data_IF_699178355293
#
_entry.id   IF_699178355293
#
_cell.length_a   1.000
_cell.length_b   1.000
_cell.length_c   1.000
_cell.angle_alpha   90.00
_cell.angle_beta   90.00
_cell.angle_gamma   90.00
#
_symmetry.space_group_name_H-M   'P 1'
#
loop_
_entity.id
_entity.type
_entity.pdbx_description
1 polymer ?
#
# COMPACT_ATOMS: atom_id res chain seq x y z
N UNK A 1 -7.95 -43.23 16.13
CA UNK A 1 -8.14 -42.13 15.95
C UNK A 1 -8.70 -41.92 14.61
N UNK A 2 -9.55 -41.51 14.13
CA UNK A 2 -10.32 -40.96 13.16
C UNK A 2 -8.99 -40.19 12.10
N UNK A 3 -8.44 -40.92 11.22
CA UNK A 3 -7.64 -40.12 9.85
C UNK A 3 -8.02 -38.99 9.68
N UNK A 4 -7.57 -37.87 10.02
CA UNK A 4 -8.09 -36.08 9.12
C UNK A 4 -8.19 -36.57 7.89
N UNK A 5 -9.33 -35.61 7.35
CA UNK A 5 -9.52 -35.98 6.36
C UNK A 5 -8.31 -35.00 5.05
N UNK A 6 -8.10 -35.71 4.39
CA UNK A 6 -7.41 -35.14 3.26
C UNK A 6 -7.74 -34.57 2.11
N UNK A 7 -7.47 -33.44 1.77
CA UNK A 7 -7.71 -32.75 0.55
C UNK A 7 -6.68 -32.42 -0.34
N UNK A 8 -7.33 -32.00 -1.58
CA UNK A 8 -5.86 -31.20 -2.53
C UNK A 8 -5.59 -32.21 -3.61
N UNK A 9 -4.75 -32.16 -4.46
CA UNK A 9 -3.89 -32.95 -5.00
C UNK A 9 -2.79 -33.06 -4.35
N UNK A 10 -2.35 -32.99 -3.58
CA UNK A 10 -1.10 -32.75 -2.42
C UNK A 10 -1.62 -33.91 -1.28
N UNK A 11 -3.06 -34.26 -1.19
CA UNK A 11 -3.37 -35.08 0.10
C UNK A 11 -2.62 -34.70 1.17
N UNK A 12 -2.94 -33.44 1.57
CA UNK A 12 -2.43 -32.78 3.01
C UNK A 12 -4.39 -32.60 3.48
N UNK A 13 -3.58 -32.92 4.72
CA UNK A 13 -4.81 -32.30 5.73
C UNK A 13 -5.12 -31.03 5.67
N UNK A 14 -5.92 -30.45 6.22
CA UNK A 14 -6.76 -28.82 5.70
C UNK A 14 -5.73 -28.14 6.98
N UNK A 15 -5.57 -26.53 6.44
CA UNK A 15 -4.34 -25.71 7.00
C UNK A 15 -4.92 -24.28 6.65
N UNK A 16 -5.46 -23.71 8.27
CA UNK A 16 -6.05 -22.75 8.07
C UNK A 16 -5.17 -21.28 7.32
N UNK A 17 -4.11 -21.79 7.74
CA UNK A 17 -2.86 -20.84 7.12
C UNK A 17 -3.18 -20.30 5.39
N UNK A 18 -3.39 -21.37 4.71
CA UNK A 18 -3.43 -21.51 3.36
C UNK A 18 -4.80 -21.25 2.75
N UNK A 19 -4.50 -20.16 2.08
CA UNK A 19 -5.92 -20.41 0.95
C UNK A 19 -6.33 -21.28 0.07
N UNK A 20 -7.72 -21.90 -0.14
CA UNK A 20 -8.11 -23.22 -0.30
C UNK A 20 -9.23 -22.36 -0.89
N UNK A 21 -9.68 -23.24 -2.11
CA UNK A 21 -10.92 -23.01 -2.89
C UNK A 21 -11.75 -24.12 -3.49
N UNK A 22 -12.94 -24.17 -3.42
CA UNK A 22 -14.18 -26.05 -3.66
C UNK A 22 -14.06 -25.56 -5.11
N UNK A 23 -13.92 -26.98 -5.77
CA UNK A 23 -14.24 -27.60 -6.92
C UNK A 23 -15.87 -27.95 -6.62
N UNK A 24 -16.60 -26.85 -7.82
CA UNK A 24 -18.26 -27.19 -8.04
C UNK A 24 -18.66 -28.76 -8.26
N UNK A 25 -17.59 -29.22 -9.27
CA UNK A 25 -18.19 -30.64 -9.74
C UNK A 25 -17.60 -31.82 -8.95
N UNK A 26 -15.97 -32.00 -8.72
CA UNK A 26 -16.14 -32.48 -7.17
C UNK A 26 -16.38 -32.46 -6.41
N UNK A 27 -16.13 -31.28 -5.25
CA UNK A 27 -16.80 -31.11 -4.24
C UNK A 27 -16.00 -31.20 -3.38
N UNK A 28 -14.65 -31.37 -3.80
CA UNK A 28 -13.25 -31.08 -3.07
C UNK A 28 -12.12 -29.53 -3.01
N UNK A 29 -11.47 -29.66 -2.17
CA UNK A 29 -10.55 -28.52 -2.15
C UNK A 29 -9.86 -28.35 -2.04
N UNK A 30 -8.63 -27.75 -3.03
CA UNK A 30 -7.65 -27.02 -3.67
C UNK A 30 -6.94 -26.37 -2.66
N UNK A 31 -5.75 -26.06 -2.66
CA UNK A 31 -4.90 -25.27 -2.26
C UNK A 31 -4.91 -24.15 -3.70
N UNK A 32 -4.95 -22.86 -3.30
CA UNK A 32 -4.98 -22.01 -4.60
C UNK A 32 -3.44 -22.08 -5.04
N UNK A 33 -1.95 -22.34 -4.27
CA UNK A 33 -1.24 -22.31 -5.16
C UNK A 33 -0.95 -23.91 -5.87
N UNK A 34 -1.39 -24.88 -5.56
CA UNK A 34 -1.42 -26.39 -6.20
C UNK A 34 -1.89 -26.28 -7.58
N UNK A 35 -3.03 -25.26 -7.49
CA UNK A 35 -4.28 -25.58 -8.80
C UNK A 35 -3.72 -23.90 -9.56
N UNK A 36 -2.45 -22.91 -9.14
CA UNK A 36 -2.59 -21.89 -9.61
C UNK A 36 -3.47 -20.61 -9.62
N UNK A 37 -4.29 -21.25 -8.85
CA UNK A 37 -5.35 -19.49 -8.68
C UNK A 37 -4.96 -18.94 -6.52
N UNK A 38 -4.48 -18.06 -7.46
CA UNK A 38 -4.20 -16.22 -6.71
C UNK A 38 -5.26 -16.38 -5.33
N UNK A 39 -5.32 -16.00 -4.36
CA UNK A 39 -6.86 -15.32 -3.28
C UNK A 39 -7.42 -13.92 -3.96
N UNK A 40 -6.74 -13.08 -4.61
CA UNK A 40 -7.56 -11.99 -5.44
C UNK A 40 -8.39 -12.74 -7.06
N UNK A 41 -8.09 -13.34 -6.94
CA UNK A 41 -8.57 -14.30 -8.58
C UNK A 41 -9.59 -15.19 -7.70
N UNK A 42 -9.71 -15.53 -6.93
CA UNK A 42 -10.83 -16.12 -6.04
C UNK A 42 -12.09 -15.69 -6.60
N UNK A 43 -12.36 -14.60 -5.95
CA UNK A 43 -13.40 -13.64 -5.94
C UNK A 43 -14.01 -13.08 -7.51
N UNK A 44 -13.59 -13.81 -8.25
CA UNK A 44 -13.93 -13.71 -9.80
C UNK A 44 -14.85 -14.40 -10.48
N UNK A 45 -14.11 -15.70 -9.58
CA UNK A 45 -14.25 -17.07 -10.18
C UNK A 45 -16.02 -17.51 -9.90
N UNK A 46 -16.80 -17.43 -10.51
CA UNK A 46 -18.27 -17.98 -9.79
C UNK A 46 -18.30 -19.66 -9.87
N UNK A 47 -18.06 -20.23 -10.58
CA UNK A 47 -18.16 -21.67 -10.50
C UNK A 47 -16.62 -22.30 -10.91
N UNK A 48 -16.26 -22.89 -10.05
CA UNK A 48 -14.48 -22.74 -9.95
C UNK A 48 -14.76 -24.65 -10.14
N UNK A 49 -13.72 -24.94 -11.40
CA UNK A 49 -13.16 -26.33 -12.37
C UNK A 49 -11.92 -26.48 -11.84
N UNK A 50 -11.62 -27.85 -10.68
CA UNK A 50 -10.07 -27.98 -10.60
C UNK A 50 -9.60 -28.59 -12.10
N UNK A 51 -8.00 -28.82 -12.07
CA UNK A 51 -7.69 -28.84 -13.30
C UNK A 51 -7.92 -30.71 -13.73
N UNK A 52 -8.26 -31.21 -12.89
CA UNK A 52 -9.14 -32.87 -13.10
C UNK A 52 -10.43 -32.63 -14.37
N UNK A 53 -11.01 -31.72 -13.67
CA UNK A 53 -12.68 -31.86 -13.74
C UNK A 53 -12.73 -30.49 -15.03
N UNK A 54 -11.81 -29.71 -15.42
CA UNK A 54 -11.30 -29.00 -16.06
C UNK A 54 -11.68 -29.58 -17.29
N UNK A 55 -11.43 -30.71 -17.86
CA UNK A 55 -10.75 -31.43 -18.75
C UNK A 55 -12.44 -32.16 -19.21
N UNK A 56 -12.95 -32.69 -18.31
CA UNK A 56 -14.47 -33.19 -19.17
C UNK A 56 -15.56 -32.24 -18.82
N UNK A 57 -15.40 -30.81 -18.53
CA UNK A 57 -16.38 -30.30 -17.92
C UNK A 57 -16.46 -28.73 -18.58
N UNK A 58 -15.16 -28.54 -19.06
CA UNK A 58 -14.52 -27.31 -19.70
C UNK A 58 -13.91 -26.29 -18.50
N UNK A 59 -13.10 -25.13 -18.78
CA UNK A 59 -13.39 -23.90 -18.11
C UNK A 59 -13.80 -23.57 -16.91
N UNK A 60 -13.19 -22.92 -16.13
CA UNK A 60 -14.20 -22.30 -14.75
C UNK A 60 -14.66 -21.20 -15.73
N UNK A 61 -16.03 -21.16 -14.46
CA UNK A 61 -16.98 -19.95 -14.83
C UNK A 61 -16.21 -18.63 -14.77
N UNK A 62 -15.82 -17.89 -15.09
CA UNK A 62 -15.70 -16.32 -14.27
C UNK A 62 -17.15 -15.56 -14.13
N UNK A 63 -16.83 -14.73 -13.00
CA UNK A 63 -18.54 -13.73 -13.10
C UNK A 63 -18.15 -12.42 -14.27
N UNK A 64 -19.61 -12.35 -14.70
CA UNK A 64 -19.52 -11.28 -15.62
C UNK A 64 -19.67 -9.95 -15.00
N UNK A 65 -18.59 -9.23 -15.94
CA UNK A 65 -18.53 -7.35 -15.85
C UNK A 65 -20.02 -7.09 -16.17
N UNK A 66 -20.43 -6.69 -14.99
CA UNK A 66 -21.84 -5.81 -15.35
C UNK A 66 -21.49 -3.88 -15.52
N UNK A 67 -20.56 -3.95 -14.87
CA UNK A 67 -20.38 -2.42 -14.50
C UNK A 67 -19.07 -1.98 -14.17
N UNK A 68 -18.57 -0.54 -13.92
CA UNK A 68 -17.09 -0.22 -14.01
C UNK A 68 -17.06 0.85 -12.65
N UNK A 69 -17.83 0.91 -12.19
CA UNK A 69 -18.23 1.78 -11.16
C UNK A 69 -18.45 1.26 -10.11
N UNK A 70 -18.63 -0.25 -9.20
CA UNK A 70 -18.66 -0.55 -8.13
C UNK A 70 -17.18 -1.54 -7.65
N UNK A 71 -17.19 -2.04 -6.40
CA UNK A 71 -16.46 -2.97 -5.74
C UNK A 71 -17.33 -3.74 -6.53
N UNK A 72 -18.23 -4.19 -6.13
CA UNK A 72 -18.72 -5.54 -6.59
C UNK A 72 -19.23 -5.26 -8.48
N UNK A 73 -18.38 -5.51 -9.02
CA UNK A 73 -18.35 -5.34 -10.89
C UNK A 73 -19.44 -6.04 -11.02
N UNK A 74 -20.22 -7.26 -10.83
CA UNK A 74 -21.61 -7.89 -10.92
C UNK A 74 -22.79 -7.63 -10.70
N UNK A 75 -22.73 -6.10 -9.96
CA UNK A 75 -23.95 -5.32 -9.94
C UNK A 75 -24.76 -5.17 -11.01
N UNK A 76 -26.18 -4.90 -11.23
CA UNK A 76 -26.64 -4.09 -12.25
C UNK A 76 -25.80 -2.10 -12.58
N UNK A 77 -25.93 -1.78 -13.83
CA UNK A 77 -25.00 -0.81 -14.20
C UNK A 77 -26.63 0.14 -14.11
N UNK A 78 -27.52 0.29 -13.66
CA UNK A 78 -28.77 0.71 -13.27
C UNK A 78 -28.85 2.22 -12.77
N UNK A 79 -27.57 2.93 -13.06
CA UNK A 79 -27.32 4.71 -12.49
C UNK A 79 -27.25 4.33 -11.12
N UNK A 80 -28.24 3.66 -10.41
CA UNK A 80 -28.77 4.19 -8.82
C UNK A 80 -27.77 4.16 -7.95
N UNK A 81 -26.79 3.39 -7.86
CA UNK A 81 -25.63 3.42 -6.74
C UNK A 81 -24.18 4.53 -7.91
N UNK A 82 -23.81 4.88 -6.09
CA UNK A 82 -22.40 5.70 -6.89
C UNK A 82 -21.29 5.14 -7.00
N UNK A 83 -20.37 6.37 -7.60
CA UNK A 83 -19.21 5.66 -8.06
C UNK A 83 -18.80 5.41 -6.53
N UNK A 84 -18.21 4.31 -6.65
CA UNK A 84 -16.95 3.83 -5.22
C UNK A 84 -15.29 4.01 -5.64
N UNK A 85 -14.61 4.32 -4.49
CA UNK A 85 -12.98 4.67 -4.70
C UNK A 85 -12.41 3.47 -5.12
N UNK A 86 -11.50 3.81 -5.59
CA UNK A 86 -10.58 2.92 -6.76
C UNK A 86 -11.38 2.26 -7.79
N UNK A 87 -12.45 2.50 -8.20
CA UNK A 87 -12.72 1.76 -9.52
C UNK A 87 -12.49 2.43 -10.98
N UNK A 88 -12.13 2.12 -12.06
CA UNK A 88 -11.62 2.56 -13.52
C UNK A 88 -12.30 3.61 -13.52
N UNK A 89 -13.71 4.02 -13.47
CA UNK A 89 -14.71 5.05 -13.06
C UNK A 89 -14.05 6.27 -11.89
N UNK A 90 -14.12 5.90 -11.12
CA UNK A 90 -13.77 7.02 -10.01
C UNK A 90 -11.94 7.59 -10.57
N UNK A 91 -11.27 6.80 -10.90
CA UNK A 91 -10.08 7.27 -11.64
C UNK A 91 -10.02 7.83 -12.35
N UNK A 92 -10.89 7.77 -13.33
CA UNK A 92 -11.31 9.18 -14.53
C UNK A 92 -11.71 10.17 -14.05
N UNK A 93 -12.90 10.08 -13.52
CA UNK A 93 -13.15 11.04 -12.61
C UNK A 93 -12.21 12.16 -12.04
N UNK A 94 -11.49 11.25 -11.09
CA UNK A 94 -10.35 11.96 -10.43
C UNK A 94 -9.61 12.44 -10.97
N UNK A 95 -9.02 11.90 -12.17
CA UNK A 95 -7.86 12.68 -13.27
C UNK A 95 -8.42 13.92 -13.82
N UNK A 96 -10.16 14.23 -13.96
CA UNK A 96 -10.55 14.90 -13.91
C UNK A 96 -11.03 16.54 -13.37
N UNK A 97 -10.77 15.63 -12.09
CA UNK A 97 -11.10 17.14 -11.50
C UNK A 97 -9.98 17.89 -11.34
N UNK A 98 -10.42 19.04 -10.94
CA UNK A 98 -9.59 20.32 -10.71
C UNK A 98 -9.31 20.51 -9.13
N UNK A 99 -7.82 20.87 -8.49
CA UNK A 99 -7.73 20.95 -7.36
C UNK A 99 -6.40 22.16 -7.26
N UNK A 100 -6.92 22.67 -6.31
CA UNK A 100 -5.26 23.82 -5.88
C UNK A 100 -4.34 23.15 -5.43
N UNK A 101 -2.96 23.92 -6.30
CA UNK A 101 -1.69 23.54 -6.28
C UNK A 101 -1.42 23.39 -4.95
N UNK A 102 -0.83 21.98 -5.22
CA UNK A 102 0.86 21.70 -3.79
C UNK A 102 1.62 22.52 -3.35
N UNK A 103 2.06 23.47 -4.62
CA UNK A 103 2.89 24.35 -4.61
C UNK A 103 2.61 25.23 -3.37
N UNK A 104 1.62 25.74 -2.78
CA UNK A 104 0.60 26.82 -2.13
C UNK A 104 1.50 26.75 -0.74
N UNK A 105 1.44 25.38 -0.68
CA UNK A 105 1.42 24.84 0.87
C UNK A 105 2.75 23.76 1.21
N UNK A 106 3.42 23.18 -0.10
CA UNK A 106 4.90 22.68 0.15
C UNK A 106 5.96 24.08 0.09
N UNK A 107 6.92 23.53 1.04
CA UNK A 107 7.69 24.03 1.04
C UNK A 107 9.20 23.13 0.40
N UNK A 108 9.82 24.26 -0.66
CA UNK A 108 10.67 23.60 -1.55
C UNK A 108 12.05 23.80 -0.79
N UNK A 109 12.97 23.04 -0.55
CA UNK A 109 14.23 23.00 0.27
C UNK A 109 15.18 22.35 -0.69
N UNK A 110 16.46 22.37 -0.29
CA UNK A 110 17.90 21.69 -1.14
C UNK A 110 17.42 20.54 -0.30
N UNK A 111 18.38 19.55 -0.57
CA UNK A 111 18.78 18.01 0.52
C UNK A 111 19.09 18.96 2.14
N UNK A 112 20.56 19.40 1.55
CA UNK A 112 21.82 20.33 2.68
C UNK A 112 20.95 21.16 4.04
N UNK A 113 19.54 21.87 3.27
CA UNK A 113 19.07 22.78 4.45
C UNK A 113 17.36 22.04 5.07
N UNK A 114 17.70 20.78 4.55
CA UNK A 114 16.49 20.07 5.67
C UNK A 114 18.14 19.21 6.82
N UNK A 115 17.65 19.91 7.51
CA UNK A 115 18.78 19.61 9.04
C UNK A 115 17.92 19.55 9.99
N UNK A 116 17.98 18.80 11.11
CA UNK A 116 17.32 18.23 12.38
C UNK A 116 17.28 19.74 13.00
N UNK A 117 18.36 20.55 12.70
CA UNK A 117 18.56 22.26 13.78
C UNK A 117 17.33 22.88 12.56
N UNK A 118 16.93 22.74 11.69
CA UNK A 118 16.28 23.87 10.94
C UNK A 118 14.82 23.10 11.07
N UNK A 119 14.17 21.98 11.21
CA UNK A 119 13.04 21.51 11.67
C UNK A 119 12.62 21.78 13.22
N UNK A 120 13.81 21.95 14.04
CA UNK A 120 13.76 22.68 15.49
C UNK A 120 13.17 23.53 15.73
N UNK A 121 14.02 24.52 14.72
CA UNK A 121 13.55 26.39 14.37
C UNK A 121 12.74 26.73 14.25
N UNK A 122 12.14 26.21 12.88
CA UNK A 122 11.23 27.00 11.97
C UNK A 122 9.49 25.74 12.49
N UNK A 123 10.01 24.37 12.53
CA UNK A 123 8.90 23.62 13.34
C UNK A 123 8.60 22.66 12.03
N UNK A 124 8.37 21.34 11.87
CA UNK A 124 8.10 20.30 10.38
C UNK A 124 6.61 20.72 10.86
N UNK A 125 5.49 21.36 10.09
CA UNK A 125 4.23 21.45 10.26
C UNK A 125 3.89 21.40 8.81
N UNK A 126 4.77 21.93 7.63
CA UNK A 126 4.53 21.78 6.42
C UNK A 126 4.96 20.29 5.05
N UNK A 127 4.13 19.76 4.48
CA UNK A 127 5.26 18.95 3.25
C UNK A 127 6.69 19.70 3.00
N UNK A 128 7.36 19.05 2.80
CA UNK A 128 8.70 19.65 2.27
C UNK A 128 9.11 18.69 1.47
N UNK A 129 9.29 19.49 -0.21
CA UNK A 129 9.55 19.14 -1.13
C UNK A 129 11.36 19.31 -1.63
N UNK A 130 11.92 17.75 -1.87
CA UNK A 130 13.11 18.16 -2.15
C UNK A 130 13.79 17.74 -3.91
N UNK A 131 14.25 18.67 -4.30
CA UNK A 131 14.66 17.90 -5.68
C UNK A 131 16.28 17.87 -5.56
N UNK A 132 16.71 18.30 -5.16
CA UNK A 132 18.39 17.99 -4.69
C UNK A 132 18.49 17.33 -3.70
N UNK A 133 18.88 15.58 -4.03
CA UNK A 133 18.81 14.97 -2.63
C UNK A 133 20.31 15.00 -1.81
N UNK A 134 21.27 15.87 -3.00
CA UNK A 134 22.68 16.32 -2.01
C UNK A 134 22.72 16.56 -1.11
N UNK A 135 23.44 16.36 0.09
CA UNK A 135 23.29 16.68 1.66
C UNK A 135 22.20 16.24 2.31
N UNK A 136 21.14 15.17 1.97
CA UNK A 136 19.70 15.02 2.88
C UNK A 136 20.58 13.45 3.16
N UNK A 137 21.28 12.90 2.99
CA UNK A 137 22.11 11.30 3.56
C UNK A 137 21.17 10.06 3.13
N UNK A 138 20.10 11.02 1.98
CA UNK A 138 19.58 9.49 1.65
C UNK A 138 19.97 8.66 0.54
N UNK A 139 20.55 7.48 0.66
CA UNK A 139 21.05 6.76 -0.41
C UNK A 139 19.81 5.84 -1.35
N UNK A 140 20.28 5.57 -2.23
CA UNK A 140 19.66 4.66 -3.46
C UNK A 140 19.89 4.11 -4.61
N UNK A 141 19.37 2.85 -4.52
CA UNK A 141 19.90 2.31 -5.59
C UNK A 141 19.95 2.91 -7.19
N UNK A 142 20.37 2.63 -8.11
CA UNK A 142 20.31 3.71 -9.36
C UNK A 142 19.24 3.62 -9.89
N UNK A 143 19.27 4.58 -10.79
CA UNK A 143 17.68 5.03 -11.44
C UNK A 143 16.73 3.71 -12.51
N UNK A 144 18.17 3.31 -12.73
CA UNK A 144 18.11 2.19 -13.29
C UNK A 144 17.55 0.57 -12.40
N UNK A 145 17.46 0.43 -11.57
CA UNK A 145 16.59 -0.58 -10.82
C UNK A 145 15.26 -0.92 -10.61
N UNK A 146 15.39 -1.85 -11.17
CA UNK A 146 13.88 -2.82 -11.89
C UNK A 146 13.13 -3.51 -10.20
N UNK A 147 12.21 -3.69 -10.82
CA UNK A 147 10.94 -4.94 -9.82
C UNK A 147 11.70 -5.99 -9.85
N UNK A 148 12.59 -6.45 -10.90
CA UNK A 148 12.98 -7.71 -11.13
C UNK A 148 14.56 -7.54 -10.08
N UNK A 149 15.15 -6.82 -10.11
CA UNK A 149 16.06 -6.77 -9.02
C UNK A 149 15.53 -6.82 -7.43
N UNK A 150 14.37 -6.03 -7.10
CA UNK A 150 13.64 -6.39 -5.73
C UNK A 150 13.79 -7.75 -5.62
N UNK A 151 12.99 -8.63 -6.50
CA UNK A 151 12.91 -9.78 -6.51
C UNK A 151 14.29 -10.60 -6.07
N UNK A 152 15.38 -10.01 -6.60
CA UNK A 152 16.45 -11.21 -6.70
C UNK A 152 17.47 -10.40 -5.26
N UNK A 153 17.25 -9.29 -4.86
CA UNK A 153 17.80 -8.88 -3.30
C UNK A 153 16.20 -9.32 -2.31
N UNK A 154 15.19 -8.85 -2.60
CA UNK A 154 14.65 -9.55 -1.38
C UNK A 154 13.63 -11.38 -1.30
N UNK A 155 14.37 -11.92 -2.54
CA UNK A 155 13.41 -12.94 -3.18
C UNK A 155 14.65 -14.36 -2.64
N UNK A 156 15.84 -13.62 -2.17
CA UNK A 156 17.00 -15.12 -2.03
C UNK A 156 16.81 -15.28 -0.35
N UNK A 157 16.16 -16.22 -0.11
CA UNK A 157 15.83 -16.85 1.19
C UNK A 157 17.21 -17.26 1.35
N UNK A 158 18.17 -17.17 2.14
CA UNK A 158 19.41 -17.34 2.69
C UNK A 158 19.28 -18.90 3.65
N UNK A 159 17.68 -19.49 3.64
CA UNK A 159 17.44 -20.20 4.83
C UNK A 159 17.81 -21.92 4.30
N UNK A 160 17.69 -22.43 3.20
CA UNK A 160 17.91 -23.41 2.80
C UNK A 160 18.36 -23.89 1.21
N UNK A 161 19.38 -24.48 0.71
CA UNK A 161 20.29 -24.29 0.00
C UNK A 161 19.79 -25.07 -1.61
N UNK A 162 20.53 -24.59 -2.60
CA UNK A 162 19.88 -25.10 -3.66
C UNK A 162 18.83 -25.74 -4.23
N UNK A 163 17.45 -25.21 -4.26
CA UNK A 163 16.59 -25.30 -4.97
C UNK A 163 15.87 -23.95 -5.51
N UNK A 164 15.65 -24.25 -7.21
CA UNK A 164 14.98 -23.42 -7.80
C UNK A 164 14.43 -21.75 -7.16
N UNK A 165 15.19 -21.03 -7.65
CA UNK A 165 15.52 -19.58 -6.80
C UNK A 165 13.70 -18.80 -7.50
N UNK A 166 12.83 -18.73 -6.66
CA UNK A 166 11.87 -18.02 -6.64
C UNK A 166 11.25 -17.49 -5.17
N UNK A 167 11.44 -16.55 -5.27
CA UNK A 167 10.70 -15.46 -4.13
C UNK A 167 9.94 -16.33 -2.98
N UNK A 168 9.85 -16.73 -1.95
CA UNK A 168 8.83 -17.25 -1.15
C UNK A 168 8.23 -16.14 0.01
N UNK A 169 8.98 -15.26 -0.21
CA UNK A 169 8.38 -13.63 0.50
C UNK A 169 7.00 -13.70 0.05
N UNK A 170 6.13 -13.60 1.00
CA UNK A 170 3.85 -13.45 0.75
C UNK A 170 4.51 -11.77 0.92
N UNK A 171 3.69 -10.99 -0.02
CA UNK A 171 3.42 -9.72 0.43
C UNK A 171 1.83 -9.58 0.38
N UNK A 172 1.63 -8.04 0.81
CA UNK A 172 0.24 -7.41 0.83
C UNK A 172 0.18 -6.73 -0.38
N UNK A 173 -0.97 -7.40 -1.32
CA UNK A 173 -1.06 -6.51 -2.60
C UNK A 173 -2.76 -5.74 -2.21
N UNK A 174 -2.87 -4.63 -2.78
CA UNK A 174 -3.63 -4.36 -2.60
C UNK A 174 -5.04 -4.47 -4.50
N UNK A 175 -5.90 -4.82 -4.60
CA UNK A 175 -6.50 -5.17 -5.68
C UNK A 175 -7.52 -3.36 -5.47
N UNK A 176 -7.00 -2.42 -6.10
CA UNK A 176 -7.22 -1.16 -6.23
C UNK A 176 -8.98 -1.17 -6.47
N UNK A 177 -9.31 -1.71 -7.59
CA UNK A 177 -10.71 -1.70 -7.50
C UNK A 177 -11.64 -2.30 -6.62
N UNK A 178 -10.83 -3.05 -5.49
CA UNK A 178 -12.03 -3.69 -4.88
C UNK A 178 -11.69 -2.99 -3.16
N UNK A 179 -10.98 -1.96 -3.06
CA UNK A 179 -10.05 -1.65 -2.13
C UNK A 179 -9.61 -2.35 -0.82
N UNK A 180 -9.35 -4.01 -1.41
CA UNK A 180 -9.71 -5.51 -0.62
C UNK A 180 -7.69 -5.27 -0.40
N UNK A 181 -7.32 -5.69 0.24
CA UNK A 181 -5.77 -6.52 0.55
C UNK A 181 -6.11 -7.77 0.57
N UNK A 182 -5.23 -8.23 0.12
CA UNK A 182 -4.85 -10.02 -0.78
C UNK A 182 -3.10 -10.15 -0.65
N UNK A 183 -3.11 -11.63 -0.42
CA UNK A 183 -1.55 -12.28 -0.03
C UNK A 183 -1.23 -12.70 -0.98
N UNK A 184 -0.19 -12.53 -1.52
CA UNK A 184 0.36 -13.23 -3.39
C UNK A 184 1.82 -13.42 -2.68
N UNK A 185 2.56 -13.82 -3.48
CA UNK A 185 4.20 -14.55 -3.54
C UNK A 185 4.73 -13.03 -4.26
N UNK A 186 5.40 -12.30 -4.01
CA UNK A 186 6.76 -11.25 -4.66
C UNK A 186 6.79 -11.67 -6.06
N UNK A 187 7.36 -12.74 -6.10
CA UNK A 187 7.72 -13.71 -7.49
C UNK A 187 5.92 -13.62 -8.37
N UNK A 188 5.55 -13.68 -8.28
CA UNK A 188 4.09 -13.97 -8.57
C UNK A 188 3.65 -12.32 -9.21
N UNK A 189 3.91 -11.41 -7.94
CA UNK A 189 3.35 -10.17 -8.51
C UNK A 189 4.44 -9.54 -9.41
N UNK A 190 5.73 -9.69 -9.49
CA UNK A 190 6.67 -9.49 -10.43
C UNK A 190 6.34 -9.92 -11.59
N UNK A 191 5.95 -10.92 -11.80
CA UNK A 191 5.30 -11.89 -13.17
C UNK A 191 4.13 -11.09 -13.63
N UNK A 192 3.42 -10.72 -12.42
CA UNK A 192 2.02 -9.84 -13.29
C UNK A 192 2.32 -8.23 -13.70
N UNK A 193 3.85 -7.58 -12.68
CA UNK A 193 3.95 -5.89 -13.06
C UNK A 193 4.51 -6.31 -14.41
N UNK A 194 5.25 -7.18 -15.04
CA UNK A 194 6.44 -7.29 -16.17
C UNK A 194 5.22 -7.57 -16.96
N UNK A 195 3.86 -8.19 -16.94
CA UNK A 195 2.82 -8.09 -18.11
C UNK A 195 2.13 -7.04 -18.37
N UNK A 196 2.59 -6.69 -19.82
CA UNK A 196 1.77 -5.54 -20.77
C UNK A 196 0.02 -5.64 -20.23
N UNK A 197 -0.45 -6.62 -20.45
CA UNK A 197 -1.84 -6.74 -20.33
C UNK A 197 -1.91 -7.06 -19.13
N UNK A 198 -2.43 -6.41 -18.37
CA UNK A 198 -2.87 -6.48 -16.69
C UNK A 198 -4.22 -6.12 -16.66
N UNK A 199 -4.94 -7.67 -16.26
CA UNK A 199 -6.21 -7.50 -15.99
C UNK A 199 -6.95 -6.96 -14.64
N UNK A 200 -6.21 -6.73 -13.80
CA UNK A 200 -6.72 -5.99 -13.11
C UNK A 200 -5.65 -4.81 -12.37
N UNK A 201 -6.01 -4.14 -11.58
CA UNK A 201 -4.91 -2.88 -10.61
C UNK A 201 -4.50 -3.31 -9.78
N UNK A 202 -3.27 -4.02 -9.43
CA UNK A 202 -2.79 -4.33 -8.16
C UNK A 202 -1.83 -3.25 -7.66
N UNK A 203 -1.76 -2.70 -6.28
CA UNK A 203 -0.36 -2.23 -5.84
C UNK A 203 -0.08 -2.47 -4.41
N UNK A 204 1.45 -2.59 -4.67
CA UNK A 204 2.25 -2.86 -3.18
C UNK A 204 2.48 -2.05 -2.54
N UNK A 205 2.22 -1.74 -1.58
CA UNK A 205 2.60 -0.06 -0.70
C UNK A 205 3.02 -0.73 0.78
N UNK A 206 3.50 -1.58 1.31
CA UNK A 206 3.79 -1.84 2.54
C UNK A 206 5.03 -3.24 2.48
N UNK A 207 5.69 -3.47 1.19
CA UNK A 207 6.77 -4.10 1.28
C UNK A 207 7.66 -3.56 2.28
N UNK A 208 7.83 -4.04 3.56
CA UNK A 208 9.57 -4.02 4.41
C UNK A 208 10.30 -4.72 3.90
N UNK A 209 11.46 -4.16 4.29
CA UNK A 209 12.60 -5.09 3.77
C UNK A 209 13.79 -4.78 4.25
N UNK A 210 13.74 -4.30 5.08
CA UNK A 210 14.60 -3.88 6.33
C UNK A 210 15.47 -5.29 7.34
N UNK A 211 14.49 -6.55 6.59
CA UNK A 211 15.04 -7.50 7.22
C UNK A 211 16.06 -8.58 6.16
N UNK A 212 16.37 -7.93 5.05
CA UNK A 212 17.10 -8.35 3.35
C UNK A 212 18.09 -7.69 3.21
N UNK A 213 18.78 -8.71 2.30
CA UNK A 213 19.87 -7.83 1.59
C UNK A 213 19.16 -6.56 0.81
N UNK A 214 18.32 -6.09 0.43
CA UNK A 214 17.87 -4.81 -0.33
C UNK A 214 17.98 -3.74 0.95
N UNK A 215 18.02 -4.36 2.40
CA UNK A 215 18.18 -2.96 3.33
C UNK A 215 19.97 -2.12 3.02
N UNK A 216 20.73 -3.16 2.66
CA UNK A 216 22.01 -2.52 2.52
C UNK A 216 22.40 -1.65 1.04
N UNK A 217 21.33 -1.50 0.67
CA UNK A 217 21.23 -0.88 -0.63
C UNK A 217 20.66 0.98 -0.37
N UNK A 218 19.65 0.98 0.65
CA UNK A 218 18.95 1.82 0.70
C UNK A 218 19.13 2.49 2.60
N UNK A 219 19.96 3.14 2.36
CA UNK A 219 20.05 4.25 3.81
C UNK A 219 18.81 5.76 3.37
N UNK A 220 18.07 5.53 4.97
CA UNK A 220 17.15 6.56 5.14
C UNK A 220 17.86 7.92 4.96
N UNK A 221 17.18 8.81 5.21
CA UNK A 221 17.33 10.33 5.23
C UNK A 221 18.20 10.55 6.67
N UNK A 222 18.87 11.55 6.81
CA UNK A 222 19.78 12.03 8.12
C UNK A 222 18.53 12.25 8.98
N UNK A 223 17.50 12.97 8.23
CA UNK A 223 16.60 13.77 9.34
C UNK A 223 15.81 12.39 9.83
N UNK A 224 15.21 11.67 9.23
CA UNK A 224 15.03 10.22 9.40
C UNK A 224 15.35 9.97 10.66
N UNK A 225 16.62 9.11 10.37
CA UNK A 225 17.34 8.71 11.10
C UNK A 225 17.60 9.42 12.65
N UNK A 226 18.05 10.59 12.47
CA UNK A 226 18.31 11.18 13.45
C UNK A 226 17.11 11.87 14.44
N UNK A 227 15.90 11.86 13.98
CA UNK A 227 14.88 12.32 15.00
C UNK A 227 14.09 11.15 14.98
N UNK A 228 14.22 9.95 14.86
CA UNK A 228 13.28 8.91 15.08
C UNK A 228 13.32 7.84 16.37
N UNK A 229 12.21 8.00 16.92
CA UNK A 229 12.17 7.28 18.18
C UNK A 229 12.81 6.18 17.95
N UNK A 230 12.65 5.45 17.60
CA UNK A 230 13.30 4.03 17.03
C UNK A 230 14.55 3.97 17.28
N UNK A 231 15.41 4.74 16.45
CA UNK A 231 16.69 5.02 16.36
C UNK A 231 17.20 5.50 17.87
N UNK A 232 16.83 6.14 18.24
CA UNK A 232 17.27 7.26 19.53
C UNK A 232 16.91 6.48 21.07
N UNK A 233 15.59 5.78 21.08
CA UNK A 233 15.38 5.48 22.45
C UNK A 233 14.85 4.13 22.34
N UNK A 234 15.05 3.75 21.13
CA UNK A 234 14.18 1.91 21.54
C UNK A 234 15.48 0.93 21.90
N UNK A 235 15.04 0.44 23.30
CA UNK A 235 16.53 -0.37 23.65
C UNK A 235 16.96 -1.76 22.73
N UNK A 236 18.21 -2.43 22.56
CA UNK A 236 18.82 -3.34 22.12
C UNK A 236 18.17 -4.54 22.92
N UNK A 237 18.05 -4.32 24.17
CA UNK A 237 17.85 -5.62 25.24
C UNK A 237 16.15 -5.40 25.54
N UNK A 238 15.24 -4.71 24.52
CA UNK A 238 14.10 -4.82 24.76
C UNK A 238 13.42 -6.19 24.56
N UNK A 239 12.37 -6.55 25.57
CA UNK A 239 11.53 -7.48 25.43
C UNK A 239 10.67 -7.88 24.63
N UNK A 240 10.25 -6.16 24.03
CA UNK A 240 8.70 -6.55 22.65
C UNK A 240 10.48 -6.43 21.12
N UNK A 241 9.69 -6.50 19.90
CA UNK A 241 10.83 -6.49 18.42
C UNK A 241 10.82 -5.15 18.65
N UNK A 242 12.24 -5.06 17.81
CA UNK A 242 12.26 -3.53 17.44
C UNK A 242 11.28 -3.06 16.26
N UNK A 243 10.47 -2.30 16.19
CA UNK A 243 9.13 -1.59 14.74
C UNK A 243 9.76 -1.20 14.02
N UNK A 244 9.97 -2.06 12.81
CA UNK A 244 10.87 -1.94 11.48
C UNK A 244 9.44 -1.27 10.52
N UNK A 245 9.59 -0.27 10.16
CA UNK A 245 9.07 0.37 9.79
C UNK A 245 9.23 1.77 8.59
N UNK A 246 10.93 1.72 8.54
CA UNK A 246 11.55 2.96 8.23
C UNK A 246 12.17 2.66 6.81
N UNK A 247 12.03 1.74 6.07
CA UNK A 247 12.11 1.02 4.69
C UNK A 247 11.41 0.42 3.63
N UNK A 248 10.16 0.43 3.29
CA UNK A 248 9.03 0.34 2.45
C UNK A 248 9.52 0.51 1.02
N UNK A 249 9.50 -0.39 0.24
CA UNK A 249 9.39 -0.45 -1.10
C UNK A 249 7.76 -0.24 -1.86
N UNK A 250 7.61 0.35 -2.15
CA UNK A 250 6.21 0.81 -2.83
C UNK A 250 6.36 0.60 -4.30
N UNK A 251 5.43 -0.54 -5.05
CA UNK A 251 5.38 -0.96 -6.43
C UNK A 251 3.89 -0.47 -6.78
N UNK A 252 3.52 0.05 -7.65
CA UNK A 252 2.21 0.03 -8.13
C UNK A 252 1.81 0.73 -9.57
N UNK A 253 1.30 -0.21 -10.10
CA UNK A 253 1.13 0.07 -11.71
C UNK A 253 0.13 1.24 -11.83
N UNK A 254 -0.36 1.60 -12.90
CA UNK A 254 -0.36 3.18 -13.54
C UNK A 254 -2.26 3.06 -13.23
N UNK A 255 -2.86 3.77 -12.50
CA UNK A 255 -4.34 4.04 -12.20
C UNK A 255 -4.47 3.75 -10.78
N UNK A 256 -3.34 3.02 -10.32
CA UNK A 256 -3.27 2.54 -9.16
C UNK A 256 -3.59 3.36 -7.70
N UNK A 257 -4.62 3.49 -7.22
CA UNK A 257 -5.27 4.54 -5.97
C UNK A 257 -5.10 3.73 -4.32
N UNK A 258 -4.71 4.99 -3.42
CA UNK A 258 -5.02 4.21 -1.94
C UNK A 258 -5.59 5.85 -1.70
N UNK A 259 -6.79 5.67 -0.70
CA UNK A 259 -7.64 6.58 -0.24
C UNK A 259 -7.32 7.34 0.80
N UNK A 260 -7.78 8.35 1.31
CA UNK A 260 -7.14 9.10 2.03
C UNK A 260 -7.39 8.51 3.33
N UNK A 261 -6.15 8.43 3.98
CA UNK A 261 -5.61 8.36 5.19
C UNK A 261 -5.31 9.15 6.48
N UNK A 262 -4.43 8.61 7.53
CA UNK A 262 -3.33 9.47 8.40
C UNK A 262 -2.45 7.68 8.40
N UNK A 263 -1.33 8.28 8.39
CA UNK A 263 0.09 7.52 8.63
C UNK A 263 -0.46 6.50 9.69
N UNK A 264 0.28 5.20 10.37
CA UNK A 264 -0.25 4.54 11.39
C UNK A 264 0.55 5.91 12.46
N UNK A 265 -0.02 5.66 13.91
CA UNK A 265 0.39 6.72 14.91
C UNK A 265 0.83 7.81 15.12
N UNK A 266 0.12 8.38 13.58
CA UNK A 266 0.23 9.94 13.41
C UNK A 266 1.72 10.54 12.42
N UNK A 267 2.54 8.81 12.11
CA UNK A 267 3.94 9.30 12.02
C UNK A 267 4.23 10.05 10.61
N UNK A 268 5.57 10.79 10.82
CA UNK A 268 5.92 11.32 9.63
C UNK A 268 6.38 10.41 8.30
N UNK A 269 6.65 10.53 7.22
CA UNK A 269 6.79 10.04 6.18
C UNK A 269 7.89 10.82 5.44
N UNK A 270 8.65 9.60 4.92
CA UNK A 270 9.42 10.28 3.92
C UNK A 270 9.14 9.40 2.33
N UNK A 271 9.38 9.77 1.40
CA UNK A 271 8.80 9.12 0.23
C UNK A 271 9.96 9.91 -0.94
N UNK A 272 10.31 9.06 -1.68
CA UNK A 272 11.33 9.26 -3.09
C UNK A 272 10.71 8.13 -4.03
N UNK A 273 10.37 8.81 -5.22
CA UNK A 273 10.13 8.23 -6.48
C UNK A 273 11.55 8.22 -6.93
N UNK A 274 11.62 7.03 -7.25
CA UNK A 274 12.77 6.15 -8.18
C UNK A 274 12.54 6.53 -9.98
N UNK A 275 10.95 6.21 -10.05
CA UNK A 275 10.92 6.10 -11.45
C UNK A 275 9.45 5.71 -11.52
N UNK A 276 9.17 6.71 -12.69
CA UNK A 276 7.61 6.64 -12.95
C UNK A 276 6.74 8.25 -11.69
N UNK A 277 6.04 8.57 -11.87
CA UNK A 277 4.97 9.24 -11.09
C UNK A 277 3.78 8.99 -9.98
N UNK A 278 3.93 9.68 -9.02
CA UNK A 278 2.91 9.62 -7.59
C UNK A 278 2.13 11.15 -7.81
N UNK A 279 0.83 11.17 -7.40
CA UNK A 279 0.19 12.00 -7.56
C UNK A 279 -0.64 12.58 -6.10
N UNK A 280 0.06 13.14 -5.05
CA UNK A 280 -0.67 13.16 -3.72
C UNK A 280 -2.01 14.03 -3.37
N UNK A 281 -2.70 13.61 -2.66
CA UNK A 281 -3.85 15.10 -2.67
C UNK A 281 -4.12 14.99 -1.18
N UNK A 282 -3.09 16.33 -0.60
CA UNK A 282 -2.71 16.96 0.46
C UNK A 282 -4.03 17.43 1.42
N UNK A 283 -4.59 17.43 2.45
CA UNK A 283 -5.52 18.14 3.03
C UNK A 283 -5.13 18.25 4.74
N UNK A 284 -4.87 19.90 5.08
CA UNK A 284 -4.36 20.34 6.23
C UNK A 284 -5.17 19.69 7.34
N UNK A 285 -4.52 19.45 8.32
CA UNK A 285 -5.16 18.96 9.53
C UNK A 285 -5.54 19.49 10.72
N UNK A 286 -6.62 20.66 10.38
CA UNK A 286 -7.80 21.62 11.05
C UNK A 286 -8.23 20.57 12.14
N UNK A 287 -8.47 20.94 13.01
CA UNK A 287 -9.31 19.87 14.28
C UNK A 287 -11.01 19.66 13.65
N UNK A 288 -10.98 21.18 12.46
CA UNK A 288 -12.61 20.93 11.62
C UNK A 288 -12.18 19.68 11.12
N UNK A 289 -11.10 19.79 9.92
CA UNK A 289 -10.57 18.51 9.23
C UNK A 289 -10.84 16.81 9.75
N UNK A 290 -9.86 17.02 10.66
CA UNK A 290 -10.10 16.01 11.67
C UNK A 290 -11.22 15.21 12.16
N UNK A 291 -11.94 15.96 12.27
CA UNK A 291 -13.66 15.69 12.65
C UNK A 291 -14.19 15.16 11.81
N UNK A 292 -14.01 15.87 10.58
CA UNK A 292 -14.57 15.25 9.45
C UNK A 292 -14.12 14.00 8.48
N UNK A 293 -12.62 14.15 8.77
CA UNK A 293 -12.01 12.71 9.10
C UNK A 293 -12.15 11.39 9.47
N UNK A 294 -12.34 11.49 10.81
CA UNK A 294 -12.89 10.17 12.03
C UNK A 294 -14.87 9.93 11.52
N UNK A 295 -15.49 11.28 11.16
CA UNK A 295 -16.79 10.58 10.98
C UNK A 295 -16.79 10.72 9.58
N UNK A 296 -15.79 10.18 8.62
CA UNK A 296 -16.28 9.90 6.95
C UNK A 296 -15.63 8.40 6.98
N UNK A 297 -14.36 8.30 8.11
CA UNK A 297 -13.43 6.79 8.24
C UNK A 297 -14.37 5.71 8.70
N UNK A 298 -15.53 6.27 9.82
CA UNK A 298 -16.58 5.70 10.58
C UNK A 298 -17.94 5.05 9.89
N UNK A 299 -17.85 5.70 8.54
CA UNK A 299 -18.92 5.57 7.56
C UNK A 299 -19.47 4.81 6.99
N UNK A 300 -20.39 3.97 6.80
CA UNK A 300 -21.15 3.10 5.83
C UNK A 300 -20.62 3.41 4.56
N UNK A 301 -21.24 4.66 3.93
CA UNK A 301 -20.89 5.32 2.84
C UNK A 301 -19.42 5.89 2.67
N UNK A 302 -17.98 5.53 3.18
CA UNK A 302 -17.27 5.52 3.17
C UNK A 302 -16.50 5.49 1.57
N UNK A 303 -16.80 4.55 0.91
CA UNK A 303 -16.28 3.50 -0.36
C UNK A 303 -16.98 4.87 -1.33
N UNK A 304 -18.24 4.95 -0.76
CA UNK A 304 -19.00 6.34 -2.59
C UNK A 304 -18.52 7.70 -2.18
N UNK A 305 -18.17 8.13 -1.18
CA UNK A 305 -18.00 9.77 -1.14
C UNK A 305 -16.59 9.83 -0.66
N UNK A 306 -16.09 11.05 -1.90
CA UNK A 306 -14.60 11.52 -2.11
C UNK A 306 -14.39 12.67 -0.96
N UNK A 307 -13.59 11.69 0.27
CA UNK A 307 -13.46 12.66 1.26
C UNK A 307 -12.69 14.01 0.80
N UNK A 308 -11.92 14.31 -0.55
CA UNK A 308 -11.65 16.02 -0.47
C UNK A 308 -12.82 16.45 -1.37
N UNK A 309 -14.27 16.69 -1.12
CA UNK A 309 -14.84 17.05 -1.80
C UNK A 309 -16.09 17.94 0.09
N UNK A 310 -15.69 16.98 1.24
CA UNK A 310 -15.77 17.39 2.37
C UNK A 310 -14.61 18.62 3.05
N UNK A 311 -14.11 18.73 2.65
CA UNK A 311 -13.23 19.92 3.07
C UNK A 311 -12.37 20.92 2.34
N UNK A 312 -12.74 21.87 2.83
CA UNK A 312 -12.09 23.33 2.02
C UNK A 312 -11.77 23.29 0.77
N UNK A 313 -10.46 22.96 1.46
CA UNK A 313 -9.21 22.69 0.59
C UNK A 313 -8.76 21.38 0.45
N UNK A 314 -8.55 20.96 -0.79
CA UNK A 314 -7.78 19.45 -1.08
C UNK A 314 -6.65 20.07 -2.54
N UNK A 315 -5.11 19.80 -1.80
CA UNK A 315 -4.30 20.47 -2.38
C UNK A 315 -3.34 18.76 -3.39
N UNK A 316 -3.60 19.16 -4.64
CA UNK A 316 -2.76 18.19 -5.95
C UNK A 316 -1.16 18.76 -5.57
N UNK A 317 -0.57 17.48 -5.08
CA UNK A 317 0.94 17.48 -5.22
C UNK A 317 1.42 16.39 -6.26
N UNK A 318 1.83 16.64 -7.13
CA UNK A 318 2.68 15.92 -8.26
C UNK A 318 4.12 15.83 -7.78
N UNK A 319 4.68 14.73 -7.19
CA UNK A 319 6.09 14.08 -7.03
C UNK A 319 6.36 12.83 -8.72
N UNK A 320 6.75 13.55 -8.87
CA UNK A 320 7.78 12.84 -10.55
C UNK A 320 9.04 12.19 -9.82
N UNK A 321 9.68 11.59 -11.18
CA UNK A 321 10.85 11.04 -10.48
C UNK A 321 11.99 11.71 -9.51
N UNK A 322 12.98 11.18 -9.14
CA UNK A 322 14.07 11.96 -8.11
C UNK A 322 13.72 12.62 -7.52
N UNK A 323 12.62 12.95 -7.22
CA UNK A 323 11.73 13.88 -5.68
C UNK A 323 11.80 13.06 -4.30
N UNK A 324 12.43 13.82 -3.37
CA UNK A 324 11.88 13.03 -2.11
C UNK A 324 10.64 14.01 -1.60
N UNK A 325 9.97 13.65 -1.45
CA UNK A 325 8.57 14.69 -0.25
C UNK A 325 9.08 13.96 0.77
N UNK A 326 9.06 15.12 2.21
CA UNK A 326 8.51 14.78 3.30
C UNK A 326 7.39 14.99 4.15
N UNK A 327 6.64 14.27 4.57
CA UNK A 327 5.39 14.26 4.87
C UNK A 327 5.19 14.34 6.35
N UNK A 328 4.92 15.48 7.01
CA UNK A 328 5.03 15.45 9.08
C UNK A 328 3.76 15.07 9.36
N UNK A 329 4.24 14.36 10.51
CA UNK A 329 3.40 13.70 11.25
C UNK A 329 1.88 14.06 11.57
N UNK A 330 1.01 13.16 11.73
CA UNK A 330 -0.25 13.31 12.13
C UNK A 330 -1.20 14.70 11.47
N UNK A 331 -0.61 15.18 10.64
CA UNK A 331 -1.03 16.45 10.44
C UNK A 331 -1.42 16.58 8.44
N UNK A 332 -1.10 15.60 7.64
CA UNK A 332 -1.55 15.32 6.61
C UNK A 332 -2.47 14.09 6.50
N UNK A 333 -3.83 14.61 6.07
CA UNK A 333 -5.13 13.66 5.13
C UNK A 333 -4.53 13.61 4.38
N UNK A 334 -4.18 11.96 3.95
CA UNK A 334 -3.55 11.75 2.21
C UNK A 334 -4.33 11.21 1.53
N UNK A 335 -4.26 11.06 0.15
CA UNK A 335 -4.78 9.77 -0.39
C UNK A 335 -3.56 10.20 -1.68
N UNK A 336 -3.39 8.92 -2.30
CA UNK A 336 -2.44 8.77 -3.24
C UNK A 336 -2.71 8.17 -4.53
N UNK A 337 -2.31 8.72 -5.98
CA UNK A 337 -2.69 8.44 -7.19
C UNK A 337 -1.31 8.28 -7.98
N UNK A 338 -1.35 6.51 -8.39
CA UNK A 338 -0.34 6.80 -9.33
C UNK A 338 -0.50 7.19 -10.27
N UNK A 339 -0.21 7.38 -11.33
CA UNK A 339 -0.17 8.66 -12.46
C UNK A 339 0.07 7.54 -14.23
N UNK A 340 1.71 7.00 -13.42
CA UNK A 340 2.50 6.13 -14.45
C UNK A 340 2.58 4.80 -13.74
N UNK A 341 3.22 3.83 -14.29
CA UNK A 341 3.91 2.73 -13.59
C UNK A 341 4.86 3.44 -12.43
N UNK A 342 4.82 2.79 -11.37
CA UNK A 342 5.79 3.42 -10.33
C UNK A 342 6.65 2.79 -9.57
N UNK A 343 7.84 2.73 -9.29
CA UNK A 343 8.63 2.53 -7.69
C UNK A 343 9.24 3.34 -7.03
N UNK A 344 8.61 3.57 -5.76
CA UNK A 344 9.27 4.26 -4.76
C UNK A 344 9.45 3.75 -3.57
N UNK A 345 9.95 4.67 -3.06
CA UNK A 345 10.94 4.30 -1.72
C UNK A 345 10.46 5.27 -0.73
N UNK A 346 9.92 4.85 0.66
CA UNK A 346 9.43 5.44 1.76
C UNK A 346 9.77 5.00 3.22
N UNK A 347 9.26 5.63 4.02
CA UNK A 347 9.25 4.92 5.33
C UNK A 347 8.43 6.18 6.48
N UNK A 348 8.18 5.49 7.79
CA UNK A 348 7.77 5.94 8.79
C UNK A 348 8.82 6.62 10.11
N UNK A 349 8.35 7.18 10.38
CA UNK A 349 9.56 7.93 11.70
C UNK A 349 8.37 8.76 12.51
N UNK A 350 8.10 8.16 13.94
CA UNK A 350 7.91 9.20 15.19
C UNK A 350 9.21 10.11 15.69
N UNK A 351 8.79 11.52 16.13
CA UNK A 351 9.68 12.51 16.66
C UNK A 351 9.34 13.73 17.45
N UNK A 352 9.92 14.02 18.31
CA UNK A 352 9.71 14.96 19.40
C UNK A 352 9.38 15.86 18.65
N UNK A 353 9.30 16.81 17.95
CA UNK A 353 8.63 17.90 17.41
C UNK A 353 6.87 18.05 17.54
N UNK A 354 6.14 16.88 17.22
CA UNK A 354 4.90 17.07 17.45
C UNK A 354 4.06 16.36 18.11
N UNK A 355 4.47 15.77 19.32
CA UNK A 355 4.62 14.59 19.86
C UNK A 355 2.93 14.46 20.66
N UNK A 356 2.51 15.56 21.02
CA UNK A 356 0.99 15.85 21.08
C UNK A 356 -0.18 15.60 19.67
N UNK A 357 0.56 16.07 18.62
CA UNK A 357 -0.31 15.70 17.31
C UNK A 357 0.00 13.47 17.33
N UNK A 358 1.28 12.92 17.48
CA UNK A 358 1.41 11.59 17.66
C UNK A 358 -0.01 11.23 18.58
N UNK A 359 0.41 11.28 19.67
CA UNK A 359 -0.86 11.03 20.62
C UNK A 359 -2.51 11.20 20.38
N UNK A 360 -2.84 12.08 19.47
CA UNK A 360 -4.29 12.61 19.24
C UNK A 360 -4.29 11.30 18.33
N UNK A 361 -4.11 11.14 16.74
CA UNK A 361 -3.57 10.22 15.73
C UNK A 361 -4.10 9.19 16.62
N UNK A 362 -2.74 8.23 17.49
CA UNK A 362 -3.16 7.22 18.27
C UNK A 362 -4.23 7.05 18.64
N UNK A 363 -5.05 7.85 19.63
CA UNK A 363 -6.58 8.11 20.09
C UNK A 363 -7.77 7.53 19.16
N UNK A 364 -7.79 8.68 18.10
CA UNK A 364 -8.31 8.54 16.64
C UNK A 364 -8.38 7.34 16.21
N UNK A 365 -7.19 6.55 16.21
CA UNK A 365 -7.03 5.08 15.41
C UNK A 365 -8.16 4.36 16.30
N UNK A 366 -7.58 4.36 17.66
CA UNK A 366 -8.13 3.53 18.89
C UNK A 366 -9.63 3.32 18.66
N UNK A 367 -9.81 4.50 18.41
CA UNK A 367 -11.28 5.24 18.27
C UNK A 367 -12.15 4.19 17.48
N UNK A 368 -11.67 4.26 16.00
CA UNK A 368 -11.85 4.14 14.91
C UNK A 368 -12.00 2.25 15.18
N UNK A 369 -10.81 1.67 15.55
CA UNK A 369 -11.04 0.22 15.76
C UNK A 369 -11.72 -0.34 16.44
N UNK A 370 -12.05 0.26 17.49
CA UNK A 370 -13.25 -0.35 18.34
C UNK A 370 -14.17 0.76 19.01
N UNK A 371 -15.16 1.28 17.97
CA UNK A 371 -16.04 1.95 18.10
C UNK A 371 -17.20 1.53 19.31
N UNK A 372 -16.93 1.81 20.63
CA UNK A 372 -17.91 1.40 21.26
C UNK A 372 -19.17 1.83 20.71
N UNK A 373 -20.01 1.11 20.84
CA UNK A 373 -21.44 1.08 20.99
C UNK A 373 -21.97 2.19 22.22
N UNK A 374 -21.99 3.52 21.52
CA UNK A 374 -22.93 4.29 22.98
C UNK A 374 -23.69 3.76 23.51
#
# INVERSE_FOLDING_TARGET
>A
MAAAPLYCVCRQPYDVSRFMIECDICKDWFHGSCVQVEEHHAVDIDVYHCPNCDVEHGPSLMKTRNNCHRHDYTEPNDGLKPVQAGTPVFVKELQTRTFASGEEIMMQMKGEQVTTRYLERHGFSYPIKVTEMEGLGLKLPPPTFSVKDVEQYVGKDTSYGFVLQCSRKIIDVIDVARQADSKMKLSEFIKYYSNPCRPKVLNLISLEFSDTKMSELVEVPDVAQKMSWVENYWPDDSFFPKPFVQKYCLMGVKDSYTDFHIDFGGTSVWYHVLWGEKIFYLIKPTPANLALYEAWSSSPNQSEVFFGDKVDKCYKCVVSQGTTLLIPTGRWIHAVLTSQDCMAFGGNFLHNLNIGMQLRCYEMERRLKNPRPL
#
